data_IF_188330765481
#
_entry.id   IF_188330765481
#
_cell.length_a   1.000
_cell.length_b   1.000
_cell.length_c   1.000
_cell.angle_alpha   90.00
_cell.angle_beta   90.00
_cell.angle_gamma   90.00
#
_symmetry.space_group_name_H-M   'P 1'
#
loop_
_entity.id
_entity.type
_entity.pdbx_description
1 polymer ?
#
# COMPACT_ATOMS: atom_id res chain seq x y z
N UNK A 1 0.77 8.25 -20.03
CA UNK A 1 2.33 8.44 -19.67
C UNK A 1 2.59 7.09 -20.39
N UNK A 2 2.43 6.02 -19.80
CA UNK A 2 2.05 3.94 -20.01
C UNK A 2 1.33 3.79 -20.53
N UNK A 3 1.50 2.28 -21.38
CA UNK A 3 0.29 2.19 -21.60
C UNK A 3 0.98 0.34 -21.20
N UNK A 4 -0.17 -0.48 -20.70
CA UNK A 4 0.16 -1.98 -20.12
C UNK A 4 -0.40 -2.62 -21.69
N UNK A 5 0.58 -3.76 -21.13
CA UNK A 5 0.16 -5.23 -21.75
C UNK A 5 -1.48 -5.56 -22.44
N UNK A 6 -1.92 -5.93 -23.23
CA UNK A 6 -3.09 -6.39 -23.48
C UNK A 6 -3.85 -7.52 -22.22
N UNK A 7 -4.50 -7.36 -21.52
CA UNK A 7 -5.30 -8.28 -20.58
C UNK A 7 -4.09 -7.84 -18.86
N UNK A 8 -3.57 -6.88 -19.12
CA UNK A 8 -2.91 -7.00 -17.70
C UNK A 8 -3.75 -6.89 -16.61
N UNK A 9 -3.50 -7.15 -15.25
CA UNK A 9 -4.21 -6.63 -14.24
C UNK A 9 -3.14 -6.64 -13.14
N UNK A 10 -3.58 -6.52 -12.10
CA UNK A 10 -3.41 -6.53 -10.64
C UNK A 10 -2.11 -7.50 -10.27
N UNK A 11 -2.53 -8.70 -10.55
CA UNK A 11 -1.63 -9.85 -10.73
C UNK A 11 -0.43 -10.38 -11.45
N UNK A 12 -0.69 -9.39 -12.83
CA UNK A 12 0.62 -9.67 -13.73
C UNK A 12 1.64 -9.34 -13.43
N UNK A 13 2.55 -9.25 -12.17
CA UNK A 13 3.61 -8.49 -11.78
C UNK A 13 4.36 -8.48 -13.05
N UNK A 14 3.99 -7.35 -13.42
CA UNK A 14 4.70 -6.61 -14.76
C UNK A 14 5.85 -5.55 -14.14
N UNK A 15 6.81 -5.45 -15.17
CA UNK A 15 8.00 -5.00 -14.78
C UNK A 15 8.19 -3.66 -15.57
N UNK A 16 9.07 -2.90 -15.97
CA UNK A 16 9.34 -1.74 -16.70
C UNK A 16 9.60 -2.22 -17.79
N UNK A 17 10.05 -3.31 -18.23
CA UNK A 17 10.22 -4.17 -19.47
C UNK A 17 8.56 -4.08 -20.09
N UNK A 18 7.78 -4.46 -19.60
CA UNK A 18 6.21 -4.61 -19.78
C UNK A 18 5.59 -3.45 -20.27
N UNK A 19 5.78 -2.52 -20.20
CA UNK A 19 5.06 -1.15 -20.33
C UNK A 19 5.67 -0.46 -21.03
N UNK A 20 4.94 0.16 -22.96
CA UNK A 20 5.16 0.78 -23.53
C UNK A 20 4.62 2.69 -23.14
N UNK A 21 5.94 2.85 -23.17
CA UNK A 21 6.23 4.71 -22.62
C UNK A 21 5.57 5.67 -23.89
N UNK A 22 4.73 6.21 -23.71
CA UNK A 22 3.60 7.08 -24.85
C UNK A 22 4.27 8.16 -25.09
N UNK A 23 5.61 8.52 -24.31
CA UNK A 23 6.12 9.81 -24.66
C UNK A 23 7.79 9.27 -24.40
N UNK A 24 8.56 9.02 -25.36
CA UNK A 24 9.95 8.76 -25.48
C UNK A 24 10.91 9.64 -24.95
N UNK A 25 10.22 10.96 -24.27
CA UNK A 25 11.25 12.07 -23.42
C UNK A 25 10.90 11.51 -21.84
N UNK A 26 10.00 10.35 -21.40
CA UNK A 26 9.96 9.83 -20.05
C UNK A 26 11.06 8.56 -20.02
N UNK A 27 11.86 8.38 -19.00
CA UNK A 27 12.44 7.69 -18.51
C UNK A 27 11.93 6.70 -16.83
N UNK A 28 11.70 5.41 -16.80
CA UNK A 28 11.53 4.98 -15.78
C UNK A 28 12.68 4.55 -15.02
N UNK A 29 12.99 4.89 -14.02
CA UNK A 29 14.58 4.52 -12.68
C UNK A 29 13.95 3.92 -12.00
N UNK A 30 13.99 2.98 -11.49
CA UNK A 30 14.25 1.98 -10.72
C UNK A 30 15.07 2.07 -9.50
N UNK A 31 14.36 2.50 -8.18
CA UNK A 31 14.87 3.19 -6.76
C UNK A 31 14.45 2.39 -5.99
N UNK A 32 15.31 1.88 -4.66
CA UNK A 32 14.76 1.55 -3.71
C UNK A 32 13.82 1.76 -3.08
N UNK A 33 12.72 1.54 -2.58
CA UNK A 33 11.58 2.00 -2.08
C UNK A 33 11.76 3.03 -0.92
N UNK A 34 12.36 2.57 -0.10
CA UNK A 34 13.26 3.50 1.10
C UNK A 34 13.63 4.71 0.58
N UNK A 35 14.73 4.62 -0.55
CA UNK A 35 15.17 6.19 -0.75
C UNK A 35 14.21 6.56 -1.92
N UNK A 36 13.64 6.81 -1.98
CA UNK A 36 12.43 7.25 -3.50
C UNK A 36 11.65 8.86 -2.80
N UNK A 37 12.03 8.88 -1.64
CA UNK A 37 11.80 10.37 -0.68
C UNK A 37 13.20 11.18 -0.96
N UNK A 38 14.08 11.14 -0.97
CA UNK A 38 15.15 11.33 -1.01
C UNK A 38 15.28 12.21 -2.56
N UNK A 39 14.91 11.33 -3.70
CA UNK A 39 15.17 11.46 -5.31
C UNK A 39 13.90 12.47 -5.70
N UNK A 40 13.51 12.94 -5.00
CA UNK A 40 12.17 13.85 -5.55
C UNK A 40 12.87 15.74 -6.22
N UNK A 41 13.81 15.66 -5.67
CA UNK A 41 14.74 16.99 -6.49
C UNK A 41 15.26 16.21 -7.58
N UNK A 42 15.68 15.08 -8.07
CA UNK A 42 16.30 14.34 -9.23
C UNK A 42 15.28 14.42 -10.37
N UNK A 43 13.82 13.84 -10.24
CA UNK A 43 12.44 13.24 -10.96
C UNK A 43 11.93 14.32 -11.03
N UNK A 44 11.11 14.68 -12.38
CA UNK A 44 9.74 14.69 -12.37
C UNK A 44 8.43 14.42 -11.70
N UNK A 45 8.92 13.25 -11.38
CA UNK A 45 7.50 12.18 -10.65
C UNK A 45 8.15 11.09 -9.80
N UNK A 46 7.83 11.05 -8.70
CA UNK A 46 8.20 9.59 -8.21
C UNK A 46 6.76 8.65 -7.57
N UNK A 47 6.49 7.34 -7.50
CA UNK A 47 5.62 6.92 -6.81
C UNK A 47 6.21 6.12 -5.42
N UNK A 48 5.66 6.78 -4.49
CA UNK A 48 5.95 6.02 -3.08
C UNK A 48 4.88 5.81 -2.04
N UNK A 49 5.12 4.98 -1.62
CA UNK A 49 4.19 3.94 -0.39
C UNK A 49 4.11 4.65 0.59
N UNK A 50 3.22 4.73 1.01
CA UNK A 50 2.74 5.74 2.45
C UNK A 50 3.66 5.02 3.21
N UNK A 51 4.23 4.39 3.96
CA UNK A 51 5.03 3.49 4.75
C UNK A 51 6.58 4.35 4.55
N UNK A 52 6.72 4.61 3.31
CA UNK A 52 8.22 5.44 2.87
C UNK A 52 7.92 7.03 3.37
N UNK A 53 7.11 7.35 2.34
CA UNK A 53 6.24 9.17 2.63
C UNK A 53 6.49 9.12 4.13
N UNK A 54 5.42 9.05 4.77
CA UNK A 54 5.11 9.75 5.99
C UNK A 54 6.50 9.74 7.01
N UNK A 55 7.07 8.41 6.88
CA UNK A 55 8.44 9.25 7.77
C UNK A 55 9.07 10.39 7.42
N UNK A 56 9.21 10.51 5.78
CA UNK A 56 10.21 11.19 5.43
C UNK A 56 9.03 12.67 5.44
N UNK A 57 7.94 12.88 5.93
CA UNK A 57 7.48 14.69 6.46
C UNK A 57 6.21 14.23 4.77
N UNK A 58 6.21 13.93 3.89
CA UNK A 58 5.69 13.53 3.08
C UNK A 58 4.22 13.14 3.45
N UNK A 59 2.95 13.71 3.34
CA UNK A 59 1.81 13.70 3.78
C UNK A 59 0.75 13.19 2.21
N UNK A 60 0.72 12.27 2.25
CA UNK A 60 -0.20 11.69 0.84
C UNK A 60 -1.38 12.70 0.51
N UNK A 61 -2.26 13.02 1.14
CA UNK A 61 -3.38 14.12 1.22
C UNK A 61 -2.94 15.53 1.05
N UNK A 62 -1.94 15.86 1.27
CA UNK A 62 -1.27 17.36 1.08
C UNK A 62 -0.41 17.70 0.05
N UNK A 63 0.59 16.03 -0.12
CA UNK A 63 1.65 16.68 -0.90
C UNK A 63 1.60 15.91 -2.18
N UNK A 64 0.83 15.11 -2.45
CA UNK A 64 0.93 13.74 -3.36
C UNK A 64 0.01 14.18 -4.30
N UNK A 65 0.43 14.84 -6.21
CA UNK A 65 -0.39 14.88 -6.78
C UNK A 65 -1.65 14.04 -7.24
N UNK A 66 -1.17 12.74 -6.96
CA UNK A 66 -2.35 11.87 -7.15
C UNK A 66 -2.44 10.42 -5.86
N UNK A 67 -3.25 10.70 -5.17
CA UNK A 67 -3.37 9.67 -4.25
C UNK A 67 -4.32 8.53 -5.20
N UNK A 68 -3.79 7.26 -4.72
CA UNK A 68 -4.36 5.76 -5.21
C UNK A 68 -5.52 5.52 -4.68
N UNK A 69 -6.69 5.07 -5.27
CA UNK A 69 -7.92 5.02 -4.26
C UNK A 69 -7.64 3.74 -3.18
N UNK A 70 -8.21 3.64 -2.37
CA UNK A 70 -8.39 2.54 -1.34
C UNK A 70 -9.19 1.28 -1.28
N UNK A 71 -10.49 1.68 -2.38
CA UNK A 71 -11.08 1.07 -2.62
C UNK A 71 -10.84 0.25 -3.51
N UNK A 72 -11.42 -1.03 -4.06
CA UNK A 72 -11.17 -1.68 -5.56
C UNK A 72 -10.15 -2.93 -5.23
N UNK A 73 -10.11 -3.69 -6.21
CA UNK A 73 -8.99 -4.95 -6.20
C UNK A 73 -7.69 -4.68 -5.81
N UNK A 74 -7.26 -3.64 -6.61
CA UNK A 74 -5.57 -2.87 -6.15
C UNK A 74 -5.63 -2.88 -4.91
N UNK A 75 -6.64 -2.39 -4.10
CA UNK A 75 -6.45 -1.96 -2.74
C UNK A 75 -6.18 -3.12 -1.26
N UNK A 76 -7.32 -4.43 -2.44
CA UNK A 76 -6.92 -5.78 -1.47
C UNK A 76 -5.68 -6.15 -1.43
N UNK A 77 -4.69 -6.07 -2.47
CA UNK A 77 -3.39 -6.53 -2.71
C UNK A 77 -2.67 -6.13 -1.45
N UNK A 78 -2.88 -4.44 -0.96
CA UNK A 78 -1.74 -4.17 -0.76
C UNK A 78 -2.66 -3.74 1.21
N UNK A 79 -3.55 -4.93 1.35
CA UNK A 79 -4.03 -4.70 2.90
C UNK A 79 -2.96 -5.49 4.02
N UNK A 80 -2.86 -5.15 5.07
CA UNK A 80 -1.91 -5.49 5.76
C UNK A 80 -2.32 -6.46 6.56
N UNK A 81 -1.85 -7.61 7.12
CA UNK A 81 -2.57 -8.64 7.88
C UNK A 81 -1.58 -8.95 8.70
N UNK A 82 -2.81 -10.19 10.28
CA UNK A 82 -1.79 -10.33 11.31
C UNK A 82 -1.45 -11.90 10.61
N UNK A 83 -0.59 -12.59 10.54
CA UNK A 83 -0.19 -13.72 10.20
C UNK A 83 0.36 -14.46 11.20
N UNK A 84 -0.59 -15.63 11.86
CA UNK A 84 -0.15 -16.71 12.63
C UNK A 84 0.68 -17.95 11.92
N UNK A 85 1.11 -18.29 13.31
CA UNK A 85 1.39 -20.15 12.63
C UNK A 85 0.10 -21.04 12.62
N UNK A 86 -0.17 -21.76 11.85
CA UNK A 86 -1.39 -22.70 11.43
C UNK A 86 -1.45 -23.22 12.87
N UNK A 87 -2.95 -23.69 12.97
CA UNK A 87 -3.47 -23.94 14.52
C UNK A 87 -3.34 -23.01 15.42
N UNK A 88 -2.88 -21.87 15.30
CA UNK A 88 -2.95 -20.68 16.31
C UNK A 88 -4.03 -19.76 16.12
N UNK A 89 -4.83 -19.81 15.09
CA UNK A 89 -6.05 -18.66 14.96
C UNK A 89 -6.78 -18.56 15.39
N UNK A 90 -7.23 -19.45 16.87
CA UNK A 90 -7.76 -19.13 17.17
C UNK A 90 -7.30 -19.13 19.27
N UNK A 91 -6.26 -19.11 18.90
CA UNK A 91 -5.24 -18.90 19.96
C UNK A 91 -5.89 -18.02 21.35
N UNK A 92 -6.02 -17.43 22.71
CA UNK A 92 -6.68 -16.35 23.22
C UNK A 92 -5.87 -15.02 22.98
N UNK A 93 -4.33 -15.32 22.51
CA UNK A 93 -3.92 -14.11 22.43
C UNK A 93 -4.01 -13.53 21.19
N UNK A 94 -4.07 -14.25 20.04
CA UNK A 94 -4.50 -13.51 19.01
C UNK A 94 -6.04 -13.49 18.71
N UNK A 95 -6.56 -13.37 19.22
CA UNK A 95 -8.19 -13.10 19.38
C UNK A 95 -8.15 -11.50 19.98
N UNK A 96 -7.42 -11.65 21.27
CA UNK A 96 -6.90 -10.42 22.00
C UNK A 96 -6.26 -9.52 21.00
N UNK A 97 -5.25 -9.68 20.20
CA UNK A 97 -4.62 -8.89 19.54
C UNK A 97 -5.94 -8.49 18.29
N UNK A 98 -5.87 -9.36 17.57
CA UNK A 98 -7.63 -9.16 16.89
C UNK A 98 -8.57 -8.05 16.96
N UNK A 99 -8.66 -8.12 18.29
CA UNK A 99 -9.81 -7.10 19.24
C UNK A 99 -9.04 -5.94 19.35
N UNK A 100 -8.13 -5.95 19.88
CA UNK A 100 -6.90 -4.62 19.82
C UNK A 100 -6.49 -4.10 18.67
N UNK A 101 -6.86 -4.09 17.82
CA UNK A 101 -6.10 -3.58 16.44
C UNK A 101 -7.93 -3.44 15.74
N UNK A 102 -8.52 -4.00 15.83
CA UNK A 102 -9.83 -3.45 15.60
C UNK A 102 -10.76 -3.16 16.21
N UNK A 103 -10.20 -2.24 17.00
CA UNK A 103 -11.22 -1.41 17.93
C UNK A 103 -11.03 0.12 17.30
N UNK A 104 -12.97 0.41 17.75
CA UNK A 104 -12.96 1.97 17.50
C UNK A 104 -11.71 2.98 17.53
N UNK A 105 -10.81 2.57 19.01
CA UNK A 105 -9.71 3.71 19.43
C UNK A 105 -8.89 3.73 18.03
N UNK A 106 -8.50 2.27 17.88
CA UNK A 106 -7.59 2.41 16.83
C UNK A 106 -8.02 2.81 15.37
N UNK A 107 -9.74 2.38 15.38
CA UNK A 107 -9.88 3.28 14.16
C UNK A 107 -10.05 4.70 13.95
N UNK A 108 -10.23 5.28 14.91
CA UNK A 108 -10.17 6.89 15.16
C UNK A 108 -8.76 7.63 15.01
N UNK A 109 -7.74 6.47 15.37
CA UNK A 109 -6.61 7.14 15.48
C UNK A 109 -6.22 6.98 14.06
N UNK A 110 -6.09 6.11 12.80
CA UNK A 110 -6.01 6.23 11.76
C UNK A 110 -6.65 6.88 11.21
N UNK A 111 -7.52 7.49 11.35
CA UNK A 111 -8.73 8.20 10.53
C UNK A 111 -8.27 9.79 11.04
N UNK A 112 -7.94 10.08 12.34
CA UNK A 112 -7.77 11.31 12.64
C UNK A 112 -6.50 11.75 12.92
N UNK A 113 -5.65 11.21 13.08
CA UNK A 113 -4.19 11.37 12.65
C UNK A 113 -3.88 12.25 11.88
N UNK A 114 -3.23 13.27 12.11
CA UNK A 114 -2.42 14.29 10.91
C UNK A 114 -1.55 13.69 9.86
N UNK A 115 -0.58 12.53 10.72
CA UNK A 115 0.14 11.44 10.21
C UNK A 115 0.07 10.84 9.07
N UNK A 116 -0.91 9.71 9.52
CA UNK A 116 -1.58 8.80 9.13
C UNK A 116 -2.86 9.00 7.98
N UNK A 117 -3.71 10.50 8.00
CA UNK A 117 -5.11 10.70 7.57
C UNK A 117 -4.76 10.49 6.21
N UNK A 118 -5.31 9.79 5.27
CA UNK A 118 -5.40 9.61 4.31
C UNK A 118 -4.36 8.62 3.58
N UNK A 119 -3.16 8.43 4.24
CA UNK A 119 -2.23 7.75 3.78
C UNK A 119 -2.20 6.31 4.39
N UNK A 120 -3.02 5.79 5.52
CA UNK A 120 -3.50 4.52 6.29
C UNK A 120 -4.56 4.59 6.41
N UNK A 121 -5.28 3.53 5.44
CA UNK A 121 -6.92 3.38 5.91
C UNK A 121 -7.38 2.07 6.56
N UNK A 122 -8.10 2.47 7.52
CA UNK A 122 -8.33 1.00 8.19
C UNK A 122 -9.80 0.06 8.00
N UNK A 123 -9.48 -1.45 7.08
CA UNK A 123 -9.92 -2.09 6.44
C UNK A 123 -10.13 -3.26 7.50
N UNK A 124 -11.24 -3.09 8.29
CA UNK A 124 -11.89 -3.53 9.82
C UNK A 124 -13.03 -4.84 8.80
N UNK A 125 -13.14 -4.82 7.75
CA UNK A 125 -14.52 -5.61 7.39
C UNK A 125 -14.11 -6.22 6.35
N UNK A 126 -12.82 -6.13 5.63
CA UNK A 126 -11.95 -6.63 4.38
C UNK A 126 -11.96 -8.04 4.87
N UNK A 127 -11.82 -8.95 4.09
CA UNK A 127 -11.91 -10.45 3.44
C UNK A 127 -11.73 -11.13 5.00
N UNK A 128 -12.00 -12.12 5.39
CA UNK A 128 -11.70 -12.76 6.40
C UNK A 128 -11.50 -13.93 5.79
N UNK A 129 -11.24 -14.35 4.70
CA UNK A 129 -10.47 -15.21 3.58
C UNK A 129 -9.26 -14.95 4.43
N UNK A 130 -9.29 -16.16 5.21
CA UNK A 130 -7.53 -16.35 5.42
C UNK A 130 -6.71 -17.15 4.66
N UNK A 131 -5.95 -16.47 4.34
CA UNK A 131 -5.21 -16.37 2.99
C UNK A 131 -4.46 -17.67 3.95
N UNK A 132 -4.30 -19.11 3.57
CA UNK A 132 -3.64 -20.59 4.24
C UNK A 132 -2.19 -20.04 3.07
N UNK A 133 -1.16 -19.73 3.53
CA UNK A 133 0.31 -19.50 2.60
C UNK A 133 0.44 -20.96 3.16
N UNK A 134 0.11 -21.84 2.61
CA UNK A 134 1.32 -23.35 2.34
C UNK A 134 2.27 -23.11 2.67
N UNK A 135 3.33 -23.55 3.68
CA UNK A 135 4.67 -23.60 3.20
C UNK A 135 5.69 -24.36 2.26
#
# INVERSE_FOLDING_TARGET
>A
LITLPEGANVDSGLTKLDVTLKDKKIDIVEVDAERLPATLADVAFAVINGNYAIPAGLFPTRDAIYLESSEGEAARLYTNYVVVKAGNEDAPFVKALEKALHSEKVKQFLLENEDFKGGVVPNFEGDKEAAVVNP
#
